data_IF_893102867910
#
_entry.id   IF_893102867910
#
_cell.length_a   1.000
_cell.length_b   1.000
_cell.length_c   1.000
_cell.angle_alpha   90.00
_cell.angle_beta   90.00
_cell.angle_gamma   90.00
#
_symmetry.space_group_name_H-M   'P 1'
#
loop_
_entity.id
_entity.type
_entity.pdbx_description
1 polymer ?
#
# COMPACT_ATOMS: atom_id res chain seq x y z
N UNK A 1 3.98 -3.45 -8.05
CA UNK A 1 3.05 -2.53 -7.43
C UNK A 1 2.95 -3.07 -6.07
N UNK A 2 2.86 -2.13 -4.90
CA UNK A 2 3.31 -2.30 -3.66
C UNK A 2 2.12 -2.86 -3.02
N UNK A 3 2.12 -3.37 -2.35
CA UNK A 3 0.28 -4.37 -1.60
C UNK A 3 0.81 -4.10 -0.50
N UNK A 4 -0.45 -3.00 0.29
CA UNK A 4 -0.44 -2.87 1.60
C UNK A 4 -1.67 -3.06 2.11
N UNK A 5 -1.49 -4.31 3.36
CA UNK A 5 -2.45 -4.68 3.85
C UNK A 5 -2.89 -4.22 5.27
N UNK A 6 -4.17 -3.68 5.43
CA UNK A 6 -4.73 -2.83 6.24
C UNK A 6 -5.38 -3.92 7.05
N UNK A 7 -5.14 -3.73 8.67
CA UNK A 7 -5.43 -4.25 9.45
C UNK A 7 -7.08 -3.93 9.83
N UNK A 8 -7.33 -2.89 9.43
CA UNK A 8 -8.76 -1.81 9.86
C UNK A 8 -8.94 -0.76 8.99
N UNK A 9 -10.42 -0.53 8.79
CA UNK A 9 -10.56 0.40 7.48
C UNK A 9 -11.48 1.66 8.47
N UNK A 10 -10.18 2.67 8.34
CA UNK A 10 -10.47 4.38 8.99
C UNK A 10 -11.86 4.46 8.20
N UNK A 11 -12.08 5.73 9.13
CA UNK A 11 -13.81 6.40 9.00
C UNK A 11 -13.45 7.15 7.84
N UNK A 12 -12.16 7.41 7.43
CA UNK A 12 -11.83 8.97 6.66
C UNK A 12 -10.84 8.58 5.05
N UNK A 13 -11.29 9.09 4.28
CA UNK A 13 -9.92 8.98 3.11
C UNK A 13 -8.52 8.92 3.65
N UNK A 14 -8.59 10.81 4.27
CA UNK A 14 -7.42 10.75 5.12
C UNK A 14 -6.55 10.03 5.74
N UNK A 15 -7.39 8.98 6.72
CA UNK A 15 -7.20 8.17 7.68
C UNK A 15 -6.39 6.73 7.05
N UNK A 16 -7.20 6.71 6.26
CA UNK A 16 -6.86 5.63 5.13
C UNK A 16 -5.29 5.90 3.99
N UNK A 17 -5.31 6.93 4.10
CA UNK A 17 -4.03 7.22 3.20
C UNK A 17 -3.02 7.22 4.52
N UNK A 18 -2.73 7.79 5.55
CA UNK A 18 -2.51 7.58 6.92
C UNK A 18 -1.47 6.54 7.46
N UNK A 19 -2.47 5.35 7.39
CA UNK A 19 -2.21 4.17 7.90
C UNK A 19 -1.67 3.69 6.45
N UNK A 20 -1.67 3.44 5.29
CA UNK A 20 -1.28 3.25 4.18
C UNK A 20 0.34 3.37 4.23
N UNK A 21 0.55 4.78 3.92
CA UNK A 21 1.75 4.92 4.09
C UNK A 21 2.42 5.04 5.12
N UNK A 22 2.73 4.88 5.75
CA UNK A 22 3.82 4.49 7.42
C UNK A 22 3.34 3.33 8.23
N UNK A 23 4.05 2.87 8.65
CA UNK A 23 5.50 2.72 8.69
C UNK A 23 6.37 1.30 8.12
N UNK A 24 6.50 1.48 6.94
CA UNK A 24 6.95 -0.48 6.45
C UNK A 24 8.37 -0.54 6.48
N UNK A 25 9.00 -1.46 7.20
CA UNK A 25 9.92 -1.93 6.69
C UNK A 25 10.27 -3.09 5.22
N UNK A 26 10.91 -2.39 4.52
CA UNK A 26 10.81 -2.21 3.20
C UNK A 26 12.19 -2.27 2.66
N UNK A 27 13.31 -2.95 2.08
CA UNK A 27 14.24 -2.34 1.72
C UNK A 27 13.89 -1.26 0.13
N UNK A 28 14.34 -0.06 0.59
CA UNK A 28 14.38 0.98 -0.50
C UNK A 28 14.09 0.43 -1.90
N UNK A 29 15.30 -0.49 -2.00
CA UNK A 29 15.68 -0.48 -3.37
C UNK A 29 14.93 -1.51 -4.34
N UNK A 30 14.29 -2.15 -3.38
CA UNK A 30 12.76 -3.02 -3.45
C UNK A 30 11.84 -2.04 -4.80
N UNK A 31 11.78 -0.81 -4.28
CA UNK A 31 10.49 0.22 -5.00
C UNK A 31 11.33 0.61 -5.91
N UNK A 32 12.28 0.53 -6.56
CA UNK A 32 12.83 0.56 -8.09
C UNK A 32 11.70 0.46 -9.04
N UNK A 33 11.59 0.95 -10.00
CA UNK A 33 10.07 1.05 -10.68
C UNK A 33 9.09 0.38 -10.36
N UNK A 34 8.83 0.96 -9.34
CA UNK A 34 7.32 0.65 -8.50
C UNK A 34 6.42 2.14 -8.29
N UNK A 35 5.70 2.21 -9.19
CA UNK A 35 4.90 3.62 -8.82
C UNK A 35 3.04 3.72 -8.57
N UNK A 36 2.86 2.55 -7.77
CA UNK A 36 1.73 2.11 -7.49
C UNK A 36 1.52 1.45 -6.59
N UNK A 37 0.74 1.93 -5.35
CA UNK A 37 0.34 1.17 -3.77
C UNK A 37 -1.04 1.05 -3.62
N UNK A 38 -1.39 0.20 -3.39
CA UNK A 38 -2.57 -0.72 -3.46
C UNK A 38 -3.04 -0.65 -1.67
N UNK A 39 -4.22 -0.10 -0.78
CA UNK A 39 -4.91 -0.45 0.25
C UNK A 39 -5.52 -1.55 0.03
N UNK A 40 -5.11 -2.78 1.04
CA UNK A 40 -6.17 -3.96 0.72
C UNK A 40 -6.54 -4.65 2.39
N UNK A 41 -7.97 -4.58 2.51
CA UNK A 41 -8.65 -4.88 3.57
C UNK A 41 -9.21 -6.41 2.88
N UNK A 42 -8.78 -7.35 3.62
CA UNK A 42 -9.53 -8.71 3.41
C UNK A 42 -9.48 -9.38 2.30
N UNK A 43 -8.65 -8.71 1.61
CA UNK A 43 -8.65 -9.13 0.16
C UNK A 43 -9.58 -8.12 -0.92
N UNK A 44 -10.16 -6.84 -0.02
CA UNK A 44 -10.46 -6.02 -1.15
C UNK A 44 -9.62 -4.77 -1.09
N UNK A 45 -9.91 -4.37 -2.38
CA UNK A 45 -8.97 -3.00 -2.52
C UNK A 45 -9.69 -1.54 -2.69
N UNK A 46 -9.18 -1.35 -1.71
CA UNK A 46 -10.10 -0.14 -0.56
C UNK A 46 -9.96 1.57 -1.58
N UNK A 47 -8.67 1.04 -1.97
CA UNK A 47 -7.48 2.31 -2.65
C UNK A 47 -6.90 1.94 -3.57
N UNK A 48 -5.96 3.23 -4.53
CA UNK A 48 -5.13 3.12 -5.03
C UNK A 48 -4.47 4.27 -4.89
N UNK A 49 -3.37 4.71 -5.01
CA UNK A 49 -2.40 5.69 -4.77
C UNK A 49 -1.29 5.18 -6.13
N UNK A 50 -0.69 6.82 -6.29
CA UNK A 50 0.50 6.84 -6.94
C UNK A 50 1.45 6.70 -6.27
N UNK A 51 2.69 5.83 -6.24
CA UNK A 51 3.55 6.26 -5.39
C UNK A 51 4.84 7.33 -6.13
N UNK A 52 4.74 8.90 -5.17
CA UNK A 52 5.58 9.77 -5.80
C UNK A 52 6.83 9.94 -5.11
N UNK A 53 6.93 9.10 -4.21
CA UNK A 53 8.78 8.79 -3.29
C UNK A 53 8.87 8.30 -2.03
N UNK A 54 9.39 8.28 -1.39
CA UNK A 54 9.41 7.98 0.71
C UNK A 54 10.49 8.40 1.26
N UNK A 55 10.18 8.37 2.44
CA UNK A 55 11.08 9.22 2.99
C UNK A 55 11.18 8.03 4.36
N UNK A 56 12.17 8.51 5.39
CA UNK A 56 12.72 7.65 6.66
C UNK A 56 11.25 8.19 7.72
N UNK A 57 11.05 6.90 8.14
CA UNK A 57 9.72 7.20 9.08
C UNK A 57 10.24 8.17 10.13
N UNK A 58 9.67 9.19 10.75
CA UNK A 58 9.61 10.12 11.37
C UNK A 58 9.94 9.65 12.97
N UNK A 59 9.03 8.98 13.34
CA UNK A 59 8.72 8.11 14.36
C UNK A 59 9.13 6.54 14.54
N UNK A 60 9.39 5.76 13.72
CA UNK A 60 9.58 4.27 13.78
C UNK A 60 10.91 4.35 13.03
N UNK A 61 12.09 4.14 13.88
CA UNK A 61 13.71 4.08 13.36
C UNK A 61 13.59 2.73 12.29
N UNK A 62 14.11 3.12 11.33
CA UNK A 62 14.52 1.95 10.42
C UNK A 62 13.22 1.34 9.32
N UNK A 63 12.43 2.51 9.16
CA UNK A 63 11.23 2.21 8.95
C UNK A 63 10.99 3.13 7.61
N UNK A 64 10.30 2.73 6.61
CA UNK A 64 10.06 4.51 5.59
C UNK A 64 8.85 4.44 5.58
N UNK A 65 8.45 5.86 4.80
CA UNK A 65 7.10 6.21 5.01
C UNK A 65 7.27 6.60 3.14
N UNK A 66 5.78 6.34 2.69
CA UNK A 66 5.54 6.55 1.41
C UNK A 66 4.88 8.20 1.68
N UNK A 67 5.36 8.56 0.06
CA UNK A 67 4.60 10.14 -0.76
C UNK A 67 3.66 9.18 -0.87
N UNK A 68 1.94 9.40 -1.14
CA UNK A 68 0.76 9.11 -1.58
C UNK A 68 -0.06 9.96 -2.23
N UNK A 69 -0.80 9.69 -3.87
CA UNK A 69 -1.37 10.55 -4.75
C UNK A 69 -2.37 9.97 -4.87
N UNK A 70 -3.85 9.96 -4.24
CA UNK A 70 -5.03 9.41 -4.74
C UNK A 70 -5.16 9.43 -6.42
N UNK A 71 -5.51 8.15 -6.44
CA UNK A 71 -5.81 8.19 -7.92
C UNK A 71 -7.11 7.35 -8.56
N UNK A 72 -7.45 7.52 -9.56
CA UNK A 72 -8.95 6.54 -10.20
C UNK A 72 -8.11 5.52 -10.40
N UNK A 73 -8.94 4.79 -10.26
CA UNK A 73 -9.15 3.11 -10.73
C UNK A 73 -9.86 2.10 -11.12
N UNK A 74 -9.60 1.51 -12.29
CA UNK A 74 -10.59 0.25 -12.53
C UNK A 74 -10.20 -0.21 -11.05
N UNK A 75 -9.43 -0.42 -10.43
CA UNK A 75 -9.22 -1.31 -9.10
C UNK A 75 -9.72 -1.27 -7.81
N UNK A 76 -10.29 -0.12 -7.48
CA UNK A 76 -11.04 -0.02 -6.28
C UNK A 76 -12.11 -0.94 -6.24
N UNK A 77 -12.50 -1.48 -5.41
CA UNK A 77 -13.66 -2.48 -4.73
C UNK A 77 -13.67 -3.80 -5.37
N UNK A 78 -12.46 -4.23 -5.93
CA UNK A 78 -12.24 -5.60 -6.53
C UNK A 78 -11.42 -6.37 -5.23
N UNK A 79 -11.87 -7.93 -5.59
CA UNK A 79 -11.38 -8.59 -4.61
C UNK A 79 -10.25 -9.65 -5.30
N UNK A 80 -8.85 -9.17 -4.74
CA UNK A 80 -8.01 -10.17 -4.34
C UNK A 80 -7.48 -11.75 -3.92
N UNK A 81 -6.54 -12.55 -4.30
CA UNK A 81 -6.26 -13.09 -3.80
C UNK A 81 -4.57 -13.41 -3.56
N UNK A 82 -4.21 -13.02 -2.39
CA UNK A 82 -2.87 -13.02 -1.47
C UNK A 82 -2.18 -13.68 -0.76
N UNK A 83 -0.68 -14.18 -1.55
CA UNK A 83 -0.30 -15.68 -0.77
C UNK A 83 0.52 -15.36 -0.02
N UNK A 84 0.96 -13.98 0.68
CA UNK A 84 1.89 -14.00 1.56
C UNK A 84 0.93 -12.84 3.26
N UNK A 85 1.16 -13.12 4.06
CA UNK A 85 0.89 -12.58 5.43
C UNK A 85 1.39 -11.42 5.52
N UNK A 86 2.99 -11.05 5.07
CA UNK A 86 3.24 -9.75 5.19
C UNK A 86 2.28 -8.47 4.59
N UNK A 87 2.83 -7.13 5.65
CA UNK A 87 1.28 -6.54 5.50
C UNK A 87 1.96 -5.54 4.49
N UNK A 88 3.36 -5.41 3.72
CA UNK A 88 3.94 -4.56 2.62
C UNK A 88 4.52 -5.33 1.82
N UNK A 89 4.36 -5.62 0.46
CA UNK A 89 5.08 -6.14 -0.09
C UNK A 89 4.87 -6.02 -1.95
N UNK A 90 5.80 -6.47 -2.64
CA UNK A 90 5.42 -6.02 -3.80
C UNK A 90 4.88 -7.04 -4.78
N UNK A 91 4.20 -7.12 -6.09
CA UNK A 91 3.55 -8.03 -6.58
C UNK A 91 3.54 -7.58 -8.16
N UNK A 92 4.03 -8.46 -8.93
CA UNK A 92 3.54 -8.07 -10.12
C UNK A 92 2.61 -7.90 -11.20
N UNK A 93 1.81 -8.88 -10.57
CA UNK A 93 0.65 -9.00 -11.49
C UNK A 93 -0.66 -10.04 -9.87
N UNK A 94 -1.92 -9.18 -10.05
CA UNK A 94 -2.68 -9.14 -9.06
C UNK A 94 -3.56 -10.86 -9.28
N UNK A 95 -3.86 -11.32 -8.59
CA UNK A 95 -4.71 -12.57 -8.91
C UNK A 95 -6.34 -12.22 -8.63
N UNK A 96 -7.38 -12.11 -9.19
CA UNK A 96 -8.70 -11.50 -8.96
C UNK A 96 -9.59 -12.88 -8.59
N UNK A 97 -10.15 -12.67 -7.53
CA UNK A 97 -11.24 -13.81 -7.16
C UNK A 97 -11.98 -13.65 -7.29
#
# INVERSE_FOLDING_TARGET
>A
MVLIKVNEVPTTKEGLKARTRRAWRINPSRLYNQDTVISVYRGEILEVYKLLGYEADKISEGRIAFELEEIESDLKGKRIITKTSNPCTIVENLEFK
#
